data_IF_009584588932
#
_entry.id   IF_009584588932
#
_cell.length_a   1.000
_cell.length_b   1.000
_cell.length_c   1.000
_cell.angle_alpha   90.00
_cell.angle_beta   90.00
_cell.angle_gamma   90.00
#
_symmetry.space_group_name_H-M   'P 1'
#
loop_
_entity.id
_entity.type
_entity.pdbx_description
1 polymer ?
#
# COMPACT_ATOMS: atom_id res chain seq x y z
N UNK A 1 -24.64 16.55 15.93
CA UNK A 1 -24.99 15.36 15.41
C UNK A 1 -24.49 15.01 14.64
N UNK A 2 -23.35 14.08 14.70
CA UNK A 2 -22.46 13.65 13.43
C UNK A 2 -23.26 12.73 12.51
N UNK A 3 -23.32 13.47 10.81
CA UNK A 3 -23.68 12.24 9.99
C UNK A 3 -22.98 11.22 9.79
N UNK A 4 -23.65 9.84 10.15
CA UNK A 4 -22.76 8.92 9.76
C UNK A 4 -23.02 8.50 8.15
N UNK A 5 -21.92 8.64 7.09
CA UNK A 5 -22.11 8.37 6.14
C UNK A 5 -22.48 6.23 5.87
N UNK A 6 -23.16 6.48 5.34
CA UNK A 6 -23.89 5.15 4.98
C UNK A 6 -22.97 4.37 4.25
N UNK A 7 -22.29 3.17 4.08
CA UNK A 7 -21.14 2.44 2.58
C UNK A 7 -22.26 2.11 2.30
N UNK A 8 -22.89 1.69 1.24
CA UNK A 8 -23.17 1.25 0.16
C UNK A 8 -22.67 -0.12 -0.38
N UNK A 9 -23.65 -0.74 0.67
CA UNK A 9 -22.51 -2.70 0.24
C UNK A 9 -23.01 -3.17 -0.79
N UNK A 10 -24.06 -2.82 -1.77
CA UNK A 10 -24.68 -3.18 -3.04
C UNK A 10 -23.55 -2.90 -4.18
N UNK A 11 -22.38 -2.51 -4.17
CA UNK A 11 -21.24 -2.27 -4.91
C UNK A 11 -20.86 -3.87 -5.12
N UNK A 12 -21.30 -4.71 -4.77
CA UNK A 12 -19.92 -6.16 -4.75
C UNK A 12 -20.35 -7.10 -5.20
N UNK A 13 -22.06 -6.78 -5.76
CA UNK A 13 -22.64 -8.21 -6.71
C UNK A 13 -21.84 -8.70 -7.97
N UNK A 14 -21.17 -8.31 -8.51
CA UNK A 14 -20.60 -9.18 -9.82
C UNK A 14 -19.01 -8.37 -9.84
N UNK A 15 -18.19 -8.60 -8.93
CA UNK A 15 -16.42 -8.54 -9.32
C UNK A 15 -16.47 -9.57 -10.57
N UNK A 16 -16.63 -10.42 -11.01
CA UNK A 16 -16.42 -11.35 -12.52
C UNK A 16 -17.13 -10.20 -13.36
N UNK A 17 -17.94 -9.36 -13.66
CA UNK A 17 -18.51 -8.75 -14.45
C UNK A 17 -17.77 -7.60 -14.30
N UNK A 18 -17.29 -6.84 -13.62
CA UNK A 18 -16.42 -6.08 -13.48
C UNK A 18 -15.40 -5.90 -14.22
N UNK A 19 -14.25 -6.99 -13.61
CA UNK A 19 -13.26 -7.85 -14.23
C UNK A 19 -13.29 -7.82 -15.69
N UNK A 20 -14.59 -8.34 -16.00
CA UNK A 20 -14.94 -8.95 -17.88
C UNK A 20 -14.38 -7.35 -18.37
N UNK A 21 -15.70 -6.00 -18.06
CA UNK A 21 -15.61 -5.04 -18.55
C UNK A 21 -14.31 -4.35 -18.52
N UNK A 22 -13.29 -4.53 -17.59
CA UNK A 22 -12.20 -4.06 -17.81
C UNK A 22 -11.47 -4.69 -18.79
N UNK A 23 -11.17 -6.06 -18.53
CA UNK A 23 -10.33 -6.81 -19.87
C UNK A 23 -10.59 -6.32 -21.12
N UNK A 24 -12.46 -6.23 -21.60
CA UNK A 24 -12.85 -5.99 -22.99
C UNK A 24 -12.29 -4.12 -23.30
N UNK A 25 -12.46 -3.08 -21.83
CA UNK A 25 -11.76 -2.39 -22.43
C UNK A 25 -10.50 -1.94 -22.60
N UNK A 26 -9.59 -2.77 -21.75
CA UNK A 26 -8.16 -2.89 -21.85
C UNK A 26 -7.99 -3.42 -23.41
N UNK A 27 -8.50 -4.86 -23.72
CA UNK A 27 -8.14 -5.21 -25.24
C UNK A 27 -8.86 -4.09 -26.77
N UNK A 28 -10.14 -3.25 -25.92
CA UNK A 28 -10.38 -2.13 -26.88
C UNK A 28 -9.02 -1.18 -27.24
N UNK A 29 -8.53 -0.70 -26.14
CA UNK A 29 -7.35 -0.13 -26.34
C UNK A 29 -6.24 -0.23 -26.69
N UNK A 30 -5.95 -1.36 -26.69
CA UNK A 30 -4.52 -1.92 -27.41
C UNK A 30 -4.83 -1.81 -28.58
N UNK A 31 -6.24 -2.38 -29.00
CA UNK A 31 -6.12 -2.42 -30.65
C UNK A 31 -6.04 -1.09 -31.03
N UNK A 32 -6.68 -0.14 -30.73
CA UNK A 32 -7.03 1.28 -31.08
C UNK A 32 -5.24 1.35 -30.91
N UNK A 33 -4.14 1.73 -29.86
CA UNK A 33 -3.31 1.77 -30.00
C UNK A 33 -2.10 1.13 -30.89
N UNK A 34 -2.17 -0.20 -31.34
CA UNK A 34 -1.32 -0.65 -32.15
C UNK A 34 -2.45 -0.17 -33.80
N UNK A 35 -3.56 -0.34 -33.99
CA UNK A 35 -4.19 0.42 -35.27
C UNK A 35 -3.24 2.29 -35.42
N UNK A 36 -3.36 2.77 -34.47
CA UNK A 36 -2.91 4.06 -34.54
C UNK A 36 -1.34 4.28 -35.01
N UNK A 37 -0.66 3.31 -33.99
CA UNK A 37 0.54 2.81 -34.62
C UNK A 37 0.96 2.73 -35.82
N UNK A 38 0.42 1.46 -36.73
CA UNK A 38 0.48 0.95 -37.81
C UNK A 38 -0.07 2.45 -38.54
N UNK A 39 -1.12 3.09 -38.46
CA UNK A 39 -1.42 4.03 -39.01
C UNK A 39 -0.52 5.44 -39.15
N UNK A 40 0.44 5.32 -38.10
CA UNK A 40 1.47 6.12 -38.27
C UNK A 40 2.82 5.41 -39.04
N UNK A 41 2.93 4.53 -38.98
CA UNK A 41 4.20 4.12 -39.43
C UNK A 41 3.74 3.87 -41.07
N UNK A 42 2.69 3.92 -42.02
CA UNK A 42 2.00 3.75 -42.87
C UNK A 42 2.13 5.18 -43.57
N UNK A 43 2.10 6.76 -42.59
CA UNK A 43 2.26 7.94 -42.88
C UNK A 43 3.71 7.87 -42.81
N UNK A 44 4.60 7.50 -42.42
CA UNK A 44 5.72 8.01 -42.24
C UNK A 44 6.66 6.74 -43.45
N UNK A 45 5.97 6.10 -44.27
CA UNK A 45 6.60 5.54 -45.69
C UNK A 45 6.96 3.61 -45.38
N UNK A 46 6.41 3.73 -43.88
CA UNK A 46 6.89 2.24 -43.36
C UNK A 46 6.06 1.48 -44.22
N UNK A 47 6.42 0.05 -44.61
CA UNK A 47 5.69 -1.00 -44.45
C UNK A 47 5.73 -1.79 -43.51
N UNK A 48 4.34 -2.25 -42.42
CA UNK A 48 4.17 -2.41 -41.28
C UNK A 48 4.51 -4.22 -41.70
N UNK A 49 5.76 -4.70 -41.54
CA UNK A 49 5.70 -6.32 -41.69
C UNK A 49 4.56 -6.93 -41.69
N UNK A 50 3.85 -7.45 -42.69
CA UNK A 50 2.89 -8.70 -42.98
C UNK A 50 3.46 -10.19 -43.16
N UNK A 51 4.28 -10.59 -42.28
CA UNK A 51 4.88 -12.06 -42.53
C UNK A 51 4.16 -13.07 -40.66
N UNK A 52 2.78 -13.89 -41.25
CA UNK A 52 2.71 -14.29 -40.20
C UNK A 52 3.91 -15.71 -39.50
N UNK A 53 4.92 -15.17 -38.87
CA UNK A 53 5.44 -16.55 -37.91
C UNK A 53 4.66 -17.00 -37.22
N UNK A 54 4.58 -18.89 -37.88
CA UNK A 54 4.43 -19.80 -37.11
C UNK A 54 5.99 -19.83 -36.43
N UNK A 55 5.17 -20.31 -35.34
CA UNK A 55 6.66 -20.96 -34.60
C UNK A 55 7.62 -20.53 -34.10
N UNK A 56 7.45 -20.27 -32.79
CA UNK A 56 8.52 -21.04 -31.65
C UNK A 56 8.02 -21.30 -30.28
N UNK A 57 7.42 -22.36 -29.85
CA UNK A 57 7.77 -23.83 -28.90
C UNK A 57 7.51 -22.53 -27.10
N UNK A 58 7.15 -23.29 -26.57
CA UNK A 58 6.37 -23.22 -25.05
C UNK A 58 7.27 -23.27 -24.44
N UNK A 59 7.62 -22.66 -23.28
CA UNK A 59 7.84 -23.10 -22.10
C UNK A 59 7.07 -22.48 -21.01
N UNK A 60 6.64 -22.99 -19.81
CA UNK A 60 5.75 -22.46 -18.75
C UNK A 60 6.59 -22.13 -17.53
N UNK A 61 7.11 -20.70 -17.15
CA UNK A 61 7.64 -20.24 -15.66
C UNK A 61 6.22 -19.27 -15.15
N UNK A 62 5.77 -20.18 -13.90
CA UNK A 62 5.18 -20.24 -12.86
C UNK A 62 5.59 -18.39 -12.15
N UNK A 63 4.89 -18.04 -12.22
CA UNK A 63 5.23 -17.20 -10.31
C UNK A 63 6.03 -15.74 -10.67
N UNK A 64 5.17 -14.92 -10.40
CA UNK A 64 5.17 -14.30 -9.33
C UNK A 64 3.69 -12.55 -9.09
N UNK A 65 3.11 -12.86 -7.88
CA UNK A 65 2.05 -12.16 -8.06
C UNK A 65 2.85 -10.67 -7.73
N UNK A 66 2.44 -9.66 -7.74
CA UNK A 66 1.79 -8.72 -7.01
C UNK A 66 1.54 -7.27 -7.76
N UNK A 67 0.08 -7.32 -6.31
CA UNK A 67 -0.93 -6.56 -6.83
C UNK A 67 -0.24 -4.97 -6.20
N UNK A 68 -0.81 -3.81 -6.42
CA UNK A 68 -1.30 -2.66 -5.84
C UNK A 68 -1.01 -1.46 -6.91
N UNK A 69 -1.86 -0.95 -7.42
CA UNK A 69 -2.06 0.65 -6.92
C UNK A 69 -3.55 1.10 -7.02
N UNK A 70 -3.88 1.53 -5.86
CA UNK A 70 -4.62 2.37 -5.47
C UNK A 70 -4.71 3.41 -6.26
N UNK A 71 -5.88 4.27 -6.56
CA UNK A 71 -6.46 5.32 -7.56
C UNK A 71 -6.72 6.39 -6.04
N UNK A 72 -5.66 7.10 -5.33
CA UNK A 72 -5.66 8.39 -4.94
C UNK A 72 -6.20 9.31 -5.81
N UNK A 73 -6.57 10.40 -5.00
CA UNK A 73 -7.61 11.81 -5.88
C UNK A 73 -6.11 12.82 -6.83
N UNK A 74 -6.60 13.35 -7.39
CA UNK A 74 -6.08 14.04 -8.62
C UNK A 74 -5.81 15.76 -7.97
N UNK A 75 -4.59 15.07 -7.79
CA UNK A 75 -3.71 17.11 -7.62
C UNK A 75 -3.01 17.46 -8.14
N UNK A 76 -3.49 18.66 -8.02
CA UNK A 76 -3.30 19.71 -9.45
C UNK A 76 -2.00 19.78 -10.04
N UNK A 77 -1.85 20.46 -10.79
CA UNK A 77 -0.02 20.23 -11.97
C UNK A 77 0.34 21.54 -11.35
N UNK A 78 0.70 21.44 -9.78
CA UNK A 78 2.08 23.24 -9.91
C UNK A 78 3.33 22.78 -11.62
N UNK A 79 3.05 23.20 -12.54
CA UNK A 79 3.93 23.65 -13.49
C UNK A 79 5.28 23.73 -13.07
N UNK A 80 6.17 22.98 -12.32
CA UNK A 80 7.21 23.15 -11.67
C UNK A 80 8.60 23.05 -12.89
N UNK A 81 9.73 23.90 -13.47
CA UNK A 81 10.11 23.51 -14.28
C UNK A 81 10.59 22.34 -14.51
N UNK A 82 10.32 21.35 -15.67
CA UNK A 82 11.40 20.13 -15.98
C UNK A 82 12.64 20.58 -16.17
N UNK A 83 13.38 20.39 -15.27
CA UNK A 83 15.18 20.12 -15.26
C UNK A 83 15.23 19.50 -16.38
N UNK A 84 16.02 19.99 -17.01
CA UNK A 84 16.23 19.25 -18.65
C UNK A 84 17.52 18.33 -17.84
N UNK A 85 17.13 17.39 -16.85
CA UNK A 85 17.88 16.47 -16.23
C UNK A 85 18.47 15.22 -17.90
N UNK A 86 19.40 14.67 -17.99
CA UNK A 86 19.75 13.41 -18.74
C UNK A 86 18.72 12.96 -18.52
N UNK A 87 18.17 11.21 -19.89
CA UNK A 87 17.61 10.37 -18.91
C UNK A 87 18.42 9.29 -18.30
N UNK A 88 19.66 9.51 -18.05
CA UNK A 88 20.35 8.26 -17.20
C UNK A 88 19.89 8.82 -15.85
N UNK A 89 20.68 10.09 -15.34
CA UNK A 89 20.48 11.30 -14.22
C UNK A 89 18.91 11.01 -13.41
N UNK A 90 17.69 10.66 -14.98
CA UNK A 90 16.68 10.31 -13.98
C UNK A 90 16.22 9.38 -14.01
N UNK A 91 16.79 8.36 -14.51
CA UNK A 91 16.71 6.82 -13.93
C UNK A 91 17.23 6.69 -12.75
N UNK A 92 18.78 7.17 -12.42
CA UNK A 92 19.19 6.70 -10.73
C UNK A 92 18.42 7.57 -9.86
N UNK A 93 17.65 8.79 -10.12
CA UNK A 93 16.86 9.80 -9.67
C UNK A 93 15.70 8.65 -8.76
N UNK A 94 15.03 8.27 -9.61
CA UNK A 94 13.90 7.55 -9.92
C UNK A 94 14.13 6.30 -8.71
N UNK A 95 15.32 5.55 -9.54
CA UNK A 95 15.84 4.47 -8.28
C UNK A 95 15.67 5.22 -6.69
N UNK A 96 16.95 6.12 -6.60
CA UNK A 96 16.63 6.07 -5.51
C UNK A 96 15.68 6.72 -4.83
N UNK A 97 14.81 7.63 -5.35
CA UNK A 97 13.36 7.63 -4.86
C UNK A 97 12.71 6.70 -4.27
N UNK A 98 13.14 5.35 -5.00
CA UNK A 98 11.90 4.05 -4.50
C UNK A 98 13.10 3.29 -3.56
N UNK A 99 14.22 3.58 -3.79
CA UNK A 99 14.74 3.08 -2.53
C UNK A 99 14.63 3.04 -1.34
N UNK A 100 14.40 5.01 -0.97
CA UNK A 100 14.23 6.13 -0.20
C UNK A 100 12.67 5.24 0.56
N UNK A 101 12.42 5.26 -0.17
CA UNK A 101 10.73 5.29 -0.26
C UNK A 101 10.91 3.65 0.57
N UNK A 102 11.15 2.58 0.23
CA UNK A 102 11.16 1.48 0.21
C UNK A 102 12.06 1.24 2.15
N UNK A 103 12.52 1.72 2.44
CA UNK A 103 13.56 1.97 3.32
C UNK A 103 13.03 2.84 4.98
N UNK A 104 11.95 4.09 4.30
CA UNK A 104 11.66 4.61 5.27
C UNK A 104 10.02 3.43 5.43
N UNK A 105 9.69 2.59 4.63
CA UNK A 105 8.47 1.84 4.53
C UNK A 105 9.01 1.04 5.62
N UNK A 106 10.03 0.37 5.71
CA UNK A 106 10.66 -0.50 6.63
C UNK A 106 10.91 -0.02 8.16
N UNK A 107 11.39 1.12 8.24
CA UNK A 107 11.72 2.06 9.21
C UNK A 107 10.12 2.50 10.32
N UNK A 108 9.26 2.70 9.25
CA UNK A 108 7.76 2.81 10.40
C UNK A 108 7.74 1.43 10.47
N UNK A 109 7.72 0.30 9.69
CA UNK A 109 7.18 -0.87 10.02
C UNK A 109 8.21 -1.38 11.29
N UNK A 110 9.25 -1.32 11.47
CA UNK A 110 10.28 -1.82 12.40
C UNK A 110 9.38 -0.62 13.89
N UNK A 111 9.76 0.52 13.93
CA UNK A 111 9.34 1.17 14.70
C UNK A 111 7.93 1.02 14.96
N UNK A 112 6.69 0.75 14.34
CA UNK A 112 5.57 0.21 15.09
C UNK A 112 5.87 -1.16 15.56
N UNK A 113 6.56 -2.12 15.15
CA UNK A 113 6.70 -2.96 16.10
C UNK A 113 7.20 -3.05 17.37
N UNK A 114 8.38 -2.16 17.76
CA UNK A 114 9.08 -1.98 18.44
C UNK A 114 8.46 -1.12 19.65
N UNK A 115 7.24 -0.14 19.31
CA UNK A 115 6.37 0.07 20.14
C UNK A 115 5.24 -0.69 20.60
N UNK A 116 4.85 -1.66 19.70
CA UNK A 116 4.03 -2.61 20.30
C UNK A 116 4.42 -3.49 21.57
N UNK A 117 5.97 -3.75 21.14
CA UNK A 117 6.44 -4.63 21.91
C UNK A 117 7.08 -4.15 23.49
N UNK A 118 7.02 -2.59 23.04
CA UNK A 118 7.77 -2.13 24.32
C UNK A 118 6.38 -1.75 24.91
N UNK A 119 5.11 -1.55 24.25
CA UNK A 119 3.99 -1.42 25.28
C UNK A 119 2.99 -2.82 25.65
N UNK A 120 3.54 -4.04 25.18
CA UNK A 120 3.29 -5.50 25.93
C UNK A 120 4.20 -5.53 27.07
N UNK A 121 5.61 -5.42 26.89
CA UNK A 121 6.29 -5.81 27.67
C UNK A 121 6.06 -4.63 29.41
N UNK A 122 5.63 -3.38 29.26
CA UNK A 122 5.20 -2.47 29.78
C UNK A 122 3.96 -3.02 30.83
N UNK A 123 2.91 -3.72 30.02
CA UNK A 123 1.99 -4.48 30.41
C UNK A 123 2.12 -5.77 30.93
N UNK A 124 3.10 -6.53 30.72
CA UNK A 124 3.35 -7.72 31.38
C UNK A 124 3.40 -7.52 32.84
N UNK A 125 4.80 -6.55 32.61
CA UNK A 125 5.10 -5.94 34.38
C UNK A 125 4.05 -5.30 35.22
N UNK A 126 3.60 -5.01 34.47
CA UNK A 126 2.28 -4.30 35.54
C UNK A 126 0.91 -5.37 35.94
N UNK A 127 1.04 -6.20 34.49
CA UNK A 127 0.02 -7.24 35.04
C UNK A 127 0.86 -8.33 36.29
N UNK A 128 2.08 -8.92 36.16
CA UNK A 128 3.22 -9.65 37.25
C UNK A 128 2.72 -8.70 38.24
N UNK A 129 2.99 -7.32 38.76
CA UNK A 129 2.93 -6.88 39.74
C UNK A 129 1.36 -6.61 40.31
N UNK A 130 0.32 -6.70 39.52
CA UNK A 130 -0.82 -6.28 40.01
C UNK A 130 -1.52 -7.48 40.72
N UNK A 131 -1.08 -9.33 40.06
CA UNK A 131 -1.42 -10.45 40.24
C UNK A 131 -0.78 -10.80 41.44
N UNK A 132 -0.13 -10.43 42.13
CA UNK A 132 0.45 -10.42 43.45
C UNK A 132 -0.43 -10.42 44.88
N UNK A 133 -0.40 -11.54 45.60
CA UNK A 133 -1.16 -12.09 46.87
C UNK A 133 -0.23 -11.74 47.69
N UNK A 134 -1.24 -11.87 48.89
CA UNK A 134 -0.51 -11.93 50.25
C UNK A 134 -0.26 -13.23 50.37
N UNK A 135 0.10 -13.56 52.06
CA UNK A 135 0.01 -14.96 52.57
C UNK A 135 -1.22 -15.32 52.78
N UNK A 136 -2.62 -14.60 52.65
CA UNK A 136 -4.04 -15.29 53.05
C UNK A 136 -4.62 -15.16 51.59
N UNK A 137 -4.32 -14.66 50.66
CA UNK A 137 -5.07 -14.97 49.04
C UNK A 137 -5.59 -13.51 48.75
N UNK A 138 -5.07 -12.61 49.95
CA UNK A 138 -5.71 -11.07 49.21
C UNK A 138 -4.82 -10.88 48.15
N UNK A 139 -5.59 -9.56 47.08
CA UNK A 139 -4.50 -9.05 46.40
C UNK A 139 -3.80 -8.14 47.17
N UNK A 140 -2.19 -8.13 46.80
CA UNK A 140 -1.15 -6.91 47.32
C UNK A 140 -1.73 -5.20 46.81
N UNK A 141 -2.19 -4.56 47.78
CA UNK A 141 -2.35 -3.18 47.45
C UNK A 141 -2.03 -2.65 47.07
N UNK A 142 -0.45 -2.53 47.23
CA UNK A 142 0.32 -1.39 47.21
C UNK A 142 0.35 -1.02 45.66
N UNK A 143 0.53 -1.81 45.00
CA UNK A 143 0.72 -1.59 43.50
C UNK A 143 -1.08 -1.20 42.65
N UNK A 144 -1.97 -1.51 43.07
CA UNK A 144 -3.11 -1.04 42.94
C UNK A 144 -3.33 0.13 43.10
N UNK A 145 -3.08 0.43 44.57
CA UNK A 145 -2.95 1.78 45.42
C UNK A 145 -2.41 3.12 44.32
N UNK A 146 -1.00 2.69 43.90
CA UNK A 146 -0.13 3.73 42.73
C UNK A 146 -1.15 3.83 41.48
N UNK A 147 -1.27 2.54 41.76
CA UNK A 147 -2.18 3.18 39.96
C UNK A 147 -3.32 3.47 40.54
N UNK A 148 -4.17 3.65 41.09
CA UNK A 148 -5.19 4.32 41.52
C UNK A 148 -4.93 6.00 42.12
N UNK A 149 -3.67 6.24 42.06
CA UNK A 149 -3.01 7.51 42.59
C UNK A 149 -2.64 8.40 41.36
N UNK A 150 -1.66 7.28 40.46
CA UNK A 150 -1.53 7.85 39.06
C UNK A 150 -2.86 8.47 38.36
N UNK A 151 -3.99 7.89 37.96
CA UNK A 151 -5.19 7.81 37.30
C UNK A 151 -5.92 9.36 37.88
N UNK A 152 -5.70 9.31 39.21
CA UNK A 152 -6.36 10.64 40.12
C UNK A 152 -5.34 11.59 39.49
N UNK A 153 -4.25 11.72 39.75
CA UNK A 153 -3.50 12.69 39.13
C UNK A 153 -3.35 12.87 37.70
N UNK A 154 -3.56 11.96 36.33
CA UNK A 154 -4.12 12.22 35.21
C UNK A 154 -5.54 12.95 35.28
N UNK A 155 -6.32 12.86 36.08
CA UNK A 155 -7.58 13.40 35.91
C UNK A 155 -7.68 15.04 36.42
N UNK A 156 -6.98 15.05 37.44
CA UNK A 156 -6.21 16.04 37.62
C UNK A 156 -5.43 17.18 36.83
N UNK A 157 -4.78 16.66 36.45
CA UNK A 157 -3.70 17.24 34.70
C UNK A 157 -4.25 17.88 33.39
#
# INVERSE_FOLDING_TARGET
>A
MSGGRKFDSKKYKDLRDFKSKEIKRSLVHRARLRKNYFKLIEKEGGRPSTDPVDELKKEPTKGENTHRETKGPRHERNDVKKSNLTYYEKSQLIKQRKEEKRQAILQDVRERRDKIEKSNQQRDRMKEKLSQKTKHGQPLMGPRINNLLDKIKKDMS
#
